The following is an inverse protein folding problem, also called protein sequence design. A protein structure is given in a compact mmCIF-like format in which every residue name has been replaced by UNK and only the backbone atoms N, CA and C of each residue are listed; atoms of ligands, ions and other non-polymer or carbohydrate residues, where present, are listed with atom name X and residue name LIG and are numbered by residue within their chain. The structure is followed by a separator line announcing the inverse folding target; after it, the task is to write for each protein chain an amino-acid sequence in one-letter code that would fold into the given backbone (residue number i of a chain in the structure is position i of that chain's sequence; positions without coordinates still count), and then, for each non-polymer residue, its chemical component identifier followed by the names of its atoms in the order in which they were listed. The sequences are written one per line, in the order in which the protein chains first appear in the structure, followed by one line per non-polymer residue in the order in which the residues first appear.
data_IF_366136096058
#
_entry.id   IF_366136096058
#
_cell.length_a   1.000
_cell.length_b   1.000
_cell.length_c   1.000
_cell.angle_alpha   90.00
_cell.angle_beta   90.00
_cell.angle_gamma   90.00
#
_symmetry.space_group_name_H-M   'P 1'
#
loop_
_entity.id
_entity.type
_entity.pdbx_description
1 polymer ?
#
# COMPACT_ATOMS: atom_id res chain seq x y z
N UNK A 1 -32.04 33.64 -19.22
CA UNK A 1 -31.66 33.17 -20.36
C UNK A 1 -30.41 32.30 -19.60
N UNK A 2 -30.59 30.83 -19.61
CA UNK A 2 -29.65 30.08 -19.55
C UNK A 2 -28.53 29.84 -20.44
N UNK A 3 -27.14 30.71 -20.24
CA UNK A 3 -26.23 31.16 -20.84
C UNK A 3 -25.38 29.43 -20.55
N UNK A 4 -25.49 28.42 -21.21
CA UNK A 4 -24.75 27.09 -21.39
C UNK A 4 -22.96 27.75 -21.65
N UNK A 5 -22.54 27.98 -20.18
CA UNK A 5 -20.78 27.93 -20.71
C UNK A 5 -20.23 26.91 -21.19
N UNK A 6 -20.20 26.49 -22.72
CA UNK A 6 -19.77 25.77 -23.58
C UNK A 6 -18.08 25.83 -23.07
N UNK A 7 -17.57 23.93 -22.78
CA UNK A 7 -17.04 23.32 -21.77
C UNK A 7 -15.90 23.73 -22.96
N UNK A 8 -14.77 25.13 -23.05
CA UNK A 8 -13.85 25.47 -23.94
C UNK A 8 -13.01 25.10 -23.15
N UNK A 9 -11.94 24.36 -24.19
CA UNK A 9 -10.87 23.41 -23.91
C UNK A 9 -9.58 24.24 -23.42
N UNK A 10 -10.30 24.02 -21.95
CA UNK A 10 -8.56 24.97 -21.07
C UNK A 10 -8.98 26.01 -20.13
N UNK A 11 -10.68 25.78 -19.59
CA UNK A 11 -10.67 26.59 -18.89
C UNK A 11 -10.31 26.05 -17.33
N UNK A 12 -9.60 27.06 -16.23
CA UNK A 12 -9.25 26.83 -15.14
C UNK A 12 -7.39 25.92 -15.16
N UNK A 13 -6.85 25.70 -16.26
CA UNK A 13 -5.84 25.23 -16.71
C UNK A 13 -4.97 26.70 -16.04
N UNK A 14 -5.10 27.81 -16.89
CA UNK A 14 -4.25 29.12 -16.90
C UNK A 14 -5.20 29.96 -16.05
N UNK A 15 -4.65 30.58 -14.66
CA UNK A 15 -5.37 31.62 -14.15
C UNK A 15 -5.81 31.33 -13.44
N UNK A 16 -6.24 32.50 -12.43
CA UNK A 16 -7.47 32.10 -10.80
C UNK A 16 -9.02 31.91 -11.28
N UNK A 17 -9.66 31.47 -10.66
CA UNK A 17 -11.17 31.06 -10.56
C UNK A 17 -11.92 32.15 -10.58
N UNK A 18 -12.71 32.69 -12.03
CA UNK A 18 -12.97 34.12 -12.71
C UNK A 18 -14.35 33.63 -12.22
N UNK A 19 -15.16 32.22 -11.88
CA UNK A 19 -16.30 32.36 -11.58
C UNK A 19 -16.99 32.48 -10.43
N UNK A 20 -18.39 33.07 -10.48
CA UNK A 20 -19.22 33.73 -9.73
C UNK A 20 -19.73 32.91 -8.63
N UNK A 21 -19.30 31.07 -8.41
CA UNK A 21 -20.07 30.70 -7.64
C UNK A 21 -19.51 30.52 -6.63
N UNK A 22 -19.65 30.74 -5.15
CA UNK A 22 -19.46 30.48 -4.15
C UNK A 22 -19.11 29.30 -3.23
N UNK A 23 -20.34 28.25 -4.23
CA UNK A 23 -19.99 26.81 -3.92
C UNK A 23 -18.66 26.35 -3.96
N UNK A 24 -18.22 26.91 -5.39
CA UNK A 24 -17.06 25.96 -5.92
C UNK A 24 -15.98 26.51 -5.00
N UNK A 25 -15.75 27.88 -5.08
CA UNK A 25 -14.85 28.34 -4.00
C UNK A 25 -14.75 28.02 -2.89
N UNK A 26 -16.11 27.60 -1.84
CA UNK A 26 -15.95 27.16 -0.54
C UNK A 26 -15.22 25.72 -0.53
N UNK A 27 -15.63 24.93 -1.82
CA UNK A 27 -15.34 23.28 -2.08
C UNK A 27 -14.10 23.28 -2.02
N UNK A 28 -13.25 24.40 -2.91
CA UNK A 28 -11.81 24.22 -3.24
C UNK A 28 -11.15 24.58 -1.72
N UNK A 29 -11.79 25.57 -1.09
CA UNK A 29 -11.16 25.88 0.68
C UNK A 29 -10.98 24.43 1.14
N UNK A 30 -12.30 23.73 1.35
CA UNK A 30 -12.57 22.77 2.10
C UNK A 30 -11.93 21.87 1.60
N UNK A 31 -11.75 21.69 0.59
CA UNK A 31 -10.75 20.16 0.04
C UNK A 31 -9.39 20.67 0.45
N UNK A 32 -9.07 22.06 0.30
CA UNK A 32 -7.47 21.91 0.57
C UNK A 32 -7.19 21.86 2.31
N UNK A 33 -7.89 22.97 3.04
CA UNK A 33 -8.07 21.69 4.53
C UNK A 33 -8.03 20.57 4.79
N UNK A 34 -9.46 19.88 3.93
CA UNK A 34 -8.97 18.46 3.96
C UNK A 34 -7.23 17.59 3.76
N UNK A 35 -7.04 18.11 2.54
CA UNK A 35 -5.68 17.80 2.34
C UNK A 35 -4.74 17.94 3.16
N UNK A 36 -4.39 18.79 3.62
CA UNK A 36 -3.79 19.82 4.94
C UNK A 36 -3.98 18.83 5.97
N UNK A 37 -5.24 18.61 6.34
CA UNK A 37 -5.70 17.72 7.68
C UNK A 37 -4.84 16.50 7.54
N UNK A 38 -5.02 15.18 6.54
CA UNK A 38 -5.09 14.48 6.01
C UNK A 38 -3.59 14.65 5.64
N UNK A 39 -2.43 15.32 5.05
CA UNK A 39 -1.20 15.01 5.23
C UNK A 39 -0.37 15.35 6.62
N UNK A 40 -0.86 16.77 7.39
CA UNK A 40 -0.04 16.38 8.75
C UNK A 40 -0.27 15.12 9.34
N UNK A 41 -1.34 14.48 9.84
CA UNK A 41 -1.61 13.46 10.48
C UNK A 41 -0.96 11.84 9.30
N UNK A 42 -0.84 12.09 8.32
CA UNK A 42 0.00 11.01 7.72
C UNK A 42 1.43 11.46 8.22
N UNK A 43 2.10 12.30 8.16
CA UNK A 43 3.63 13.09 8.57
C UNK A 43 4.10 11.96 10.13
N UNK A 44 2.52 13.01 11.00
CA UNK A 44 2.65 11.96 12.32
C UNK A 44 2.47 10.68 12.12
N UNK A 45 1.94 10.29 11.34
CA UNK A 45 1.51 8.31 11.14
C UNK A 45 2.99 7.76 11.10
N UNK A 46 3.70 8.39 9.47
CA UNK A 46 5.14 8.27 9.19
C UNK A 46 5.77 8.48 10.14
N UNK A 47 5.83 8.93 11.06
CA UNK A 47 7.06 9.19 12.06
C UNK A 47 6.89 8.31 13.55
N UNK A 48 5.37 8.00 13.33
CA UNK A 48 5.04 7.15 14.77
C UNK A 48 5.22 5.56 14.22
N UNK A 49 5.42 5.49 12.83
CA UNK A 49 5.24 3.71 12.43
C UNK A 49 6.77 3.52 12.22
N UNK A 50 7.43 4.06 11.67
CA UNK A 50 9.39 4.26 11.71
C UNK A 50 10.22 4.52 13.00
N UNK A 51 11.01 3.11 13.56
CA UNK A 51 11.33 3.39 14.76
C UNK A 51 12.86 3.81 13.99
N UNK A 52 13.32 3.78 12.48
CA UNK A 52 14.82 3.25 11.98
C UNK A 52 14.53 4.59 10.71
N UNK A 53 14.85 5.80 11.06
CA UNK A 53 14.51 6.90 9.85
C UNK A 53 15.50 6.95 8.81
N UNK A 54 16.46 5.58 8.26
CA UNK A 54 17.06 5.66 7.16
C UNK A 54 17.00 4.71 5.83
N UNK A 55 15.98 4.23 5.88
CA UNK A 55 15.81 3.36 4.96
C UNK A 55 14.96 4.15 3.57
N UNK A 56 15.30 4.24 2.03
CA UNK A 56 14.69 4.21 0.81
C UNK A 56 13.14 4.84 1.41
N UNK A 57 12.76 3.66 1.81
CA UNK A 57 11.32 3.61 2.32
C UNK A 57 10.81 4.77 2.69
N UNK A 58 11.49 5.07 3.77
CA UNK A 58 11.03 6.15 4.42
C UNK A 58 11.24 7.42 4.25
N UNK A 59 12.31 7.42 3.38
CA UNK A 59 12.60 8.87 2.53
C UNK A 59 11.14 8.99 1.64
N UNK A 60 11.23 8.02 0.99
CA UNK A 60 10.17 8.03 -0.38
C UNK A 60 8.79 8.29 0.09
N UNK A 61 8.52 7.75 1.15
CA UNK A 61 7.35 8.13 1.53
C UNK A 61 6.96 9.58 2.46
N UNK A 62 8.16 9.87 2.93
CA UNK A 62 7.79 11.06 3.99
C UNK A 62 8.34 12.31 2.29
N UNK A 63 8.84 12.27 1.45
CA UNK A 63 9.08 13.42 0.27
C UNK A 63 7.53 13.47 -0.33
N UNK A 64 7.16 11.80 -0.43
CA UNK A 64 5.49 11.91 -0.76
C UNK A 64 4.58 12.89 -0.08
N UNK A 65 4.66 12.69 0.84
CA UNK A 65 3.61 13.43 1.85
C UNK A 65 3.86 14.86 1.99
N UNK A 66 5.28 14.93 2.27
CA UNK A 66 5.59 16.63 2.69
C UNK A 66 5.33 17.36 1.19
N UNK A 67 5.24 16.57 -0.66
CA UNK A 67 5.38 17.26 -1.56
C UNK A 67 3.73 17.69 -1.46
N UNK A 68 2.45 16.57 -0.84
CA UNK A 68 1.35 17.62 -0.80
C UNK A 68 0.92 18.62 -0.15
N UNK A 69 2.00 19.09 0.42
CA UNK A 69 1.58 20.38 0.86
C UNK A 69 1.97 21.50 0.24
N UNK A 70 3.94 21.56 -0.83
CA UNK A 70 3.38 22.75 -1.47
C UNK A 70 2.71 22.22 -2.86
N UNK A 71 1.98 21.80 -3.38
CA UNK A 71 1.51 21.46 -4.11
C UNK A 71 0.33 21.80 -4.33
N UNK A 72 -0.80 21.45 -2.60
CA UNK A 72 -1.87 22.26 -2.22
C UNK A 72 -1.61 23.60 -1.78
N UNK A 73 -0.75 24.20 -1.25
CA UNK A 73 -0.38 25.66 -1.61
C UNK A 73 -0.49 26.06 -2.87
N UNK A 74 0.18 25.86 -3.76
CA UNK A 74 0.39 26.10 -4.92
C UNK A 74 -0.58 26.55 -5.68
N UNK A 75 -2.03 25.19 -6.23
CA UNK A 75 -3.14 25.14 -6.16
C UNK A 75 -4.00 26.60 -5.61
N UNK A 76 -3.87 26.76 -4.23
CA UNK A 76 -5.11 27.26 -3.28
C UNK A 76 -4.37 28.93 -4.07
N UNK A 77 -3.11 29.11 -3.91
CA UNK A 77 -2.53 30.31 -4.33
C UNK A 77 -3.01 31.17 -5.59
N UNK A 78 -2.68 29.88 -6.53
CA UNK A 78 -3.23 30.03 -8.12
C UNK A 78 -4.80 29.94 -7.97
N UNK A 79 -5.59 29.39 -7.81
CA UNK A 79 -6.84 29.62 -7.50
C UNK A 79 -7.64 31.11 -7.42
N UNK A 80 -7.03 31.12 -5.73
CA UNK A 80 -7.54 32.42 -5.21
C UNK A 80 -6.77 33.93 -5.76
N UNK A 81 -5.97 33.46 -7.04
CA UNK A 81 -5.05 34.61 -7.30
C UNK A 81 -4.56 35.46 -5.65
N UNK A 82 -4.15 34.59 -4.96
CA UNK A 82 -3.26 35.44 -3.77
C UNK A 82 -2.35 36.23 -3.72
N UNK A 83 -1.58 35.89 -5.11
CA UNK A 83 -0.42 36.72 -4.88
C UNK A 83 -0.11 37.55 -7.04
N UNK A 84 0.17 38.61 -6.84
CA UNK A 84 0.65 39.11 -8.10
C UNK A 84 1.86 37.99 -9.05
N UNK A 85 2.47 37.68 -8.19
CA UNK A 85 3.61 36.75 -8.56
C UNK A 85 3.24 35.48 -9.13
N UNK A 86 2.69 35.17 -10.64
CA UNK A 86 1.88 33.83 -10.95
C UNK A 86 3.17 32.99 -11.24
N UNK A 87 4.64 32.45 -10.75
CA UNK A 87 5.72 31.86 -10.81
C UNK A 87 5.51 31.30 -9.54
N UNK A 88 5.34 31.97 -8.57
CA UNK A 88 5.02 31.34 -7.40
C UNK A 88 4.37 30.10 -7.23
N UNK A 89 3.42 30.39 -7.05
CA UNK A 89 1.99 29.33 -6.86
C UNK A 89 2.12 28.20 -8.03
N UNK A 90 3.10 28.33 -9.53
CA UNK A 90 3.22 27.47 -10.29
C UNK A 90 4.97 26.86 -10.19
N UNK A 91 5.50 27.33 -9.29
CA UNK A 91 6.72 26.86 -8.94
C UNK A 91 6.14 25.68 -7.62
N UNK A 92 5.67 26.13 -6.94
CA UNK A 92 5.18 25.61 -5.97
C UNK A 92 4.61 24.33 -6.09
N UNK A 93 3.66 24.63 -7.08
CA UNK A 93 2.90 23.43 -7.17
C UNK A 93 3.40 22.47 -8.49
N UNK A 94 4.18 22.34 -9.43
CA UNK A 94 5.22 21.85 -9.84
C UNK A 94 6.33 21.34 -8.89
N UNK A 95 6.82 21.56 -7.96
CA UNK A 95 7.69 21.04 -6.91
C UNK A 95 7.18 20.44 -5.90
N UNK A 96 6.17 20.42 -5.62
CA UNK A 96 5.10 19.60 -4.72
C UNK A 96 4.13 18.67 -5.43
N UNK A 97 3.98 18.53 -7.12
CA UNK A 97 3.84 17.30 -7.92
C UNK A 97 5.31 16.19 -7.93
N UNK A 98 5.71 16.99 -8.63
CA UNK A 98 7.45 16.18 -8.52
C UNK A 98 7.77 15.02 -7.49
N UNK A 99 8.01 16.21 -6.13
CA UNK A 99 7.94 14.99 -5.10
C UNK A 99 6.82 14.40 -4.80
N UNK A 100 5.52 14.48 -4.77
CA UNK A 100 4.50 13.25 -4.87
C UNK A 100 4.84 12.47 -5.81
N UNK A 101 4.26 12.78 -6.65
CA UNK A 101 4.15 11.43 -8.04
C UNK A 101 5.67 11.07 -8.05
N UNK A 102 6.77 10.83 -7.88
CA UNK A 102 7.87 10.60 -7.96
C UNK A 102 7.82 9.40 -6.29
N UNK A 103 7.70 10.21 -5.60
CA UNK A 103 8.17 9.89 -4.07
C UNK A 103 7.23 8.47 -3.64
N UNK A 104 5.86 8.27 -4.53
CA UNK A 104 5.21 7.33 -4.78
C UNK A 104 5.72 5.88 -5.41
N UNK A 105 6.09 6.36 -6.73
CA UNK A 105 6.81 5.50 -7.36
C UNK A 105 7.65 4.73 -6.65
N UNK A 106 8.90 5.67 -5.75
CA UNK A 106 9.53 5.18 -5.00
C UNK A 106 9.39 4.15 -3.98
N UNK A 107 8.15 4.33 -3.19
CA UNK A 107 7.06 3.84 -2.03
C UNK A 107 7.06 2.61 -2.47
N UNK A 108 6.27 2.66 -3.91
CA UNK A 108 5.77 1.28 -4.66
C UNK A 108 6.90 0.59 -4.95
N UNK A 109 8.27 0.66 -5.64
CA UNK A 109 9.12 0.14 -5.67
C UNK A 109 9.90 -0.25 -4.74
N UNK A 110 10.22 0.47 -3.33
CA UNK A 110 10.49 0.24 -1.59
C UNK A 110 10.14 -1.43 -1.81
N UNK A 111 9.01 -1.51 -1.49
CA UNK A 111 7.93 -2.58 -1.02
C UNK A 111 8.29 -3.68 -2.31
N UNK A 112 8.27 -3.42 -3.77
CA UNK A 112 8.39 -4.46 -4.45
C UNK A 112 10.00 -5.27 -3.95
N UNK A 113 11.06 -4.07 -3.84
CA UNK A 113 12.75 -4.30 -3.87
C UNK A 113 12.68 -5.72 -2.33
N UNK A 114 11.39 -5.26 -1.36
CA UNK A 114 10.87 -6.32 -0.19
C UNK A 114 10.93 -7.61 -0.21
N UNK A 115 9.88 -7.99 -1.44
CA UNK A 115 9.34 -8.72 -1.94
C UNK A 115 9.85 -10.07 -3.21
N UNK A 116 10.28 -9.37 -4.11
CA UNK A 116 11.08 -9.61 -5.38
C UNK A 116 12.59 -9.60 -4.64
N UNK A 117 13.49 -11.08 -4.98
CA UNK A 117 14.57 -11.04 -4.94
C UNK A 117 15.57 -11.36 -6.34
N UNK A 118 14.51 -11.15 -7.02
CA UNK A 118 15.04 -10.97 -8.95
C UNK A 118 15.68 -9.39 -8.75
N UNK A 119 17.21 -9.61 -9.02
CA UNK A 119 17.76 -7.95 -9.24
C UNK A 119 17.55 -7.55 -10.64
N UNK A 120 17.26 -8.49 -11.51
CA UNK A 120 17.01 -7.68 -13.14
C UNK A 120 15.88 -7.36 -12.68
N UNK A 121 14.82 -7.85 -12.83
CA UNK A 121 13.67 -7.05 -12.57
C UNK A 121 13.17 -5.81 -11.50
N UNK A 122 14.10 -4.97 -10.63
CA UNK A 122 14.29 -4.58 -9.77
C UNK A 122 14.73 -3.26 -10.53
N UNK A 123 16.25 -3.80 -11.39
CA UNK A 123 16.64 -2.33 -11.91
C UNK A 123 15.59 -2.17 -13.24
N UNK A 124 15.03 -3.20 -13.83
CA UNK A 124 14.19 -2.55 -14.77
C UNK A 124 13.14 -1.41 -14.34
N UNK A 125 12.21 -1.88 -13.36
CA UNK A 125 11.46 -1.11 -12.36
C UNK A 125 11.77 0.21 -12.39
N UNK A 126 13.44 0.26 -11.46
CA UNK A 126 14.28 1.28 -11.14
C UNK A 126 14.63 2.45 -12.30
N UNK A 127 14.85 1.63 -13.88
CA UNK A 127 15.35 2.09 -15.20
C UNK A 127 13.21 2.87 -15.73
N UNK A 128 11.99 2.24 -15.57
CA UNK A 128 11.23 2.81 -15.90
C UNK A 128 10.88 4.27 -15.12
N UNK A 129 11.09 4.38 -13.62
CA UNK A 129 10.82 5.06 -12.96
C UNK A 129 11.58 6.29 -13.58
N UNK A 130 13.09 6.14 -13.40
CA UNK A 130 13.97 6.92 -14.13
C UNK A 130 13.41 7.67 -15.56
N UNK A 131 12.73 7.01 -16.36
CA UNK A 131 12.86 7.22 -17.45
C UNK A 131 11.17 7.89 -17.78
N UNK A 132 10.26 7.62 -17.15
CA UNK A 132 9.25 8.57 -16.71
C UNK A 132 9.56 9.99 -16.52
N UNK A 133 10.18 10.41 -15.48
CA UNK A 133 11.01 11.87 -15.18
C UNK A 133 11.07 12.32 -16.44
N UNK A 134 11.99 11.78 -16.98
CA UNK A 134 12.34 12.50 -18.44
C UNK A 134 11.31 12.80 -19.34
N UNK A 135 10.20 11.56 -19.41
CA UNK A 135 9.68 11.94 -20.46
C UNK A 135 8.27 12.10 -20.25
N UNK A 136 7.88 12.14 -19.28
CA UNK A 136 6.92 13.26 -18.19
C UNK A 136 6.64 14.33 -17.31
N UNK A 137 7.99 14.20 -16.62
CA UNK A 137 7.87 15.23 -15.47
C UNK A 137 8.49 16.65 -16.02
N UNK A 138 9.43 16.03 -17.22
CA UNK A 138 9.93 17.72 -17.99
C UNK A 138 8.95 17.98 -18.91
N UNK A 139 8.18 17.22 -20.03
CA UNK A 139 7.46 17.91 -21.18
C UNK A 139 6.35 18.17 -20.27
N UNK A 140 6.25 18.33 -19.00
CA UNK A 140 4.38 18.46 -18.46
C UNK A 140 5.14 20.11 -17.99
N UNK A 141 6.38 19.98 -17.46
CA UNK A 141 6.64 21.15 -16.54
C UNK A 141 6.93 22.26 -17.85
N UNK A 142 7.38 22.15 -18.70
CA UNK A 142 7.65 23.17 -19.63
C UNK A 142 6.45 23.45 -20.04
N UNK A 143 5.27 22.50 -20.39
CA UNK A 143 3.77 22.90 -21.07
C UNK A 143 3.17 23.59 -19.69
N UNK A 144 3.36 23.50 -18.65
CA UNK A 144 2.99 24.04 -17.39
C UNK A 144 3.38 25.59 -17.61
N UNK A 145 4.52 26.00 -17.54
CA UNK A 145 4.83 27.22 -17.60
C UNK A 145 4.38 28.11 -18.85
N UNK A 146 4.58 27.40 -20.16
CA UNK A 146 4.26 27.90 -21.32
C UNK A 146 3.05 28.52 -20.62
N UNK A 147 2.35 27.31 -20.77
CA UNK A 147 0.57 27.73 -20.54
C UNK A 147 0.08 28.94 -19.70
N UNK A 148 1.12 29.03 -18.88
CA UNK A 148 0.88 29.97 -17.86
C UNK A 148 1.39 31.62 -17.93
N UNK A 149 2.69 31.51 -18.84
CA UNK A 149 3.56 32.58 -18.95
C UNK A 149 2.82 33.21 -20.75
N UNK A 150 2.82 32.05 -21.72
CA UNK A 150 2.53 32.71 -23.19
C UNK A 150 1.15 32.63 -23.52
N UNK A 151 0.58 32.42 -22.34
CA UNK A 151 -0.79 32.08 -22.50
C UNK A 151 -1.27 31.71 -24.17
N UNK A 152 -0.40 31.55 -25.20
CA UNK A 152 -0.86 30.86 -26.16
C UNK A 152 -1.51 29.47 -26.62
N UNK A 153 -3.06 29.91 -27.14
CA UNK A 153 -3.28 28.60 -27.78
C UNK A 153 -3.15 27.47 -27.46
N UNK A 154 -1.55 27.67 -28.95
CA UNK A 154 -0.86 25.75 -28.44
C UNK A 154 -0.36 25.59 -27.77
N UNK A 155 0.23 26.22 -26.20
CA UNK A 155 0.50 25.99 -24.78
C UNK A 155 -0.19 25.39 -24.25
N UNK A 156 -1.74 25.71 -23.96
CA UNK A 156 -2.49 25.35 -23.35
C UNK A 156 -3.27 24.13 -23.90
N UNK A 157 -3.22 23.80 -25.35
CA UNK A 157 -3.79 22.96 -25.52
C UNK A 157 -2.72 21.58 -25.59
N UNK A 158 -1.09 22.27 -25.89
CA UNK A 158 -0.40 21.33 -25.62
C UNK A 158 -0.16 20.49 -24.27
N UNK A 159 -0.78 21.40 -23.09
CA UNK A 159 -0.66 21.21 -21.93
C UNK A 159 -1.78 19.69 -21.40
N UNK A 160 -3.03 20.54 -22.06
CA UNK A 160 -4.17 19.20 -21.63
C UNK A 160 -4.00 18.29 -22.21
N UNK A 161 -3.36 17.54 -23.81
CA UNK A 161 -2.95 17.13 -24.64
C UNK A 161 -1.52 16.35 -23.23
N UNK A 162 -1.04 17.10 -22.99
CA UNK A 162 0.31 16.10 -22.26
C UNK A 162 -0.15 15.67 -20.89
N UNK A 163 -1.07 16.43 -20.33
CA UNK A 163 -1.59 16.42 -18.90
C UNK A 163 -2.56 14.78 -18.73
N UNK A 164 -2.95 14.38 -20.18
CA UNK A 164 -3.47 12.86 -20.43
C UNK A 164 -2.47 11.92 -20.57
N UNK A 165 -1.73 12.34 -20.97
CA UNK A 165 -0.45 11.50 -21.49
C UNK A 165 0.58 11.56 -19.93
N UNK A 166 0.68 11.85 -19.62
CA UNK A 166 1.54 11.78 -17.91
C UNK A 166 0.52 11.01 -17.06
N UNK A 167 -0.83 11.29 -17.21
CA UNK A 167 -1.06 10.72 -16.02
C UNK A 167 -1.63 8.86 -16.32
N UNK A 168 -1.53 8.87 -17.96
CA UNK A 168 -1.96 7.51 -18.22
C UNK A 168 -0.80 7.04 -18.02
N UNK A 169 0.60 7.75 -17.97
CA UNK A 169 1.78 7.04 -18.36
C UNK A 169 2.25 6.61 -16.93
N UNK A 170 1.90 7.72 -15.62
CA UNK A 170 2.22 7.35 -14.41
C UNK A 170 1.09 5.96 -14.02
N UNK A 171 -0.41 6.00 -14.41
CA UNK A 171 -0.86 4.82 -14.10
C UNK A 171 -0.69 3.58 -14.28
N UNK A 172 0.16 3.36 -16.07
CA UNK A 172 0.40 2.58 -16.68
C UNK A 172 1.59 1.97 -15.46
N UNK A 173 2.74 3.00 -14.76
CA UNK A 173 3.84 2.63 -14.34
C UNK A 173 3.39 1.90 -13.03
N UNK A 174 2.23 2.63 -12.22
CA UNK A 174 1.72 2.05 -10.93
C UNK A 174 0.80 0.68 -11.03
N UNK A 175 0.23 0.22 -12.26
CA UNK A 175 -0.11 -0.90 -12.58
C UNK A 175 0.53 -2.00 -12.18
N UNK A 176 2.03 -1.38 -13.54
CA UNK A 176 3.02 -2.62 -14.03
C UNK A 176 3.58 -2.91 -12.34
N UNK A 177 4.22 -2.25 -11.47
CA UNK A 177 4.72 -2.01 -10.12
C UNK A 177 3.73 -2.85 -9.43
N UNK A 178 2.29 -2.67 -9.74
CA UNK A 178 1.59 -3.65 -8.47
C UNK A 178 1.20 -4.56 -8.68
N UNK A 179 1.04 -4.81 -10.14
CA UNK A 179 0.99 -6.23 -10.88
C UNK A 179 2.42 -6.73 -10.44
N UNK A 180 3.34 -6.70 -10.47
CA UNK A 180 5.00 -7.38 -10.13
C UNK A 180 5.09 -7.99 -9.09
N UNK A 181 4.07 -6.89 -7.80
CA UNK A 181 4.17 -7.10 -6.47
C UNK A 181 3.18 -8.19 -6.34
N UNK A 182 1.84 -8.22 -6.85
CA UNK A 182 0.69 -8.96 -6.60
C UNK A 182 1.22 -10.47 -7.68
N UNK A 183 2.23 -10.50 -8.38
CA UNK A 183 2.16 -11.98 -8.83
C UNK A 183 3.30 -12.63 -7.72
N UNK A 184 4.23 -12.12 -7.39
CA UNK A 184 4.94 -12.56 -6.53
C UNK A 184 4.57 -12.94 -5.14
N UNK A 185 3.95 -11.72 -4.01
CA UNK A 185 2.45 -11.96 -3.44
C UNK A 185 1.85 -13.50 -3.49
N UNK A 186 1.47 -13.24 -4.68
CA UNK A 186 0.46 -14.71 -4.85
C UNK A 186 1.51 -16.00 -5.03
N UNK A 187 2.39 -16.09 -5.29
CA UNK A 187 3.09 -17.06 -5.53
C UNK A 187 3.85 -17.95 -3.97
N UNK A 188 3.76 -16.47 -3.16
CA UNK A 188 4.20 -16.70 -2.09
C UNK A 188 3.33 -17.58 -1.18
N UNK A 189 1.48 -16.53 -1.28
CA UNK A 189 0.49 -17.46 -1.17
C UNK A 189 0.07 -19.19 -1.43
N UNK A 190 0.61 -19.27 -2.58
CA UNK A 190 0.32 -20.60 -2.71
C UNK A 190 1.19 -21.51 -2.13
N UNK A 191 2.82 -21.16 -1.86
CA UNK A 191 3.51 -21.99 -1.55
C UNK A 191 2.87 -21.89 0.10
N UNK A 192 2.22 -21.58 0.99
CA UNK A 192 2.09 -21.00 2.51
C UNK A 192 1.02 -21.91 2.74
N UNK A 193 0.73 -23.19 3.29
CA UNK A 193 0.04 -23.97 4.17
C UNK A 193 -0.98 -23.12 5.45
N UNK A 194 -0.33 -21.77 5.70
CA UNK A 194 -1.37 -21.37 7.34
C UNK A 194 -2.50 -20.20 6.47
N UNK A 195 -3.86 -20.87 7.54
CA UNK A 195 -4.83 -20.30 6.59
C UNK A 195 -4.53 -18.97 7.65
N UNK A 196 -3.76 -18.27 8.44
CA UNK A 196 -3.29 -17.18 9.44
C UNK A 196 -3.24 -16.32 8.13
N UNK A 197 -1.71 -16.81 7.90
CA UNK A 197 -0.85 -16.20 6.67
C UNK A 197 -1.43 -15.60 5.39
N UNK A 198 -2.38 -16.78 5.23
CA UNK A 198 -3.30 -16.43 3.82
C UNK A 198 -4.24 -15.61 4.10
N UNK A 199 -5.30 -15.03 5.00
CA UNK A 199 -6.00 -13.96 5.17
C UNK A 199 -5.36 -12.50 5.25
N UNK A 200 -3.98 -12.85 5.83
CA UNK A 200 -3.19 -11.27 6.28
C UNK A 200 -2.85 -11.09 4.18
N UNK A 201 -2.31 -11.30 4.05
CA UNK A 201 -1.74 -11.94 2.41
C UNK A 201 -2.88 -11.41 1.78
N UNK A 202 -3.93 -12.22 1.40
CA UNK A 202 -5.27 -11.31 1.16
C UNK A 202 -5.60 -10.06 1.27
N UNK A 203 -5.46 -9.58 2.75
CA UNK A 203 -5.77 -8.00 2.58
C UNK A 203 -4.64 -7.13 2.38
N UNK A 204 -2.98 -7.50 2.27
CA UNK A 204 -2.54 -7.01 1.57
C UNK A 204 -2.57 -7.17 0.11
N UNK A 205 -3.32 -7.67 -0.73
CA UNK A 205 -3.96 -7.66 -1.97
C UNK A 205 -4.74 -6.74 -2.42
N UNK A 206 -5.70 -6.93 -1.23
CA UNK A 206 -6.99 -5.84 -1.35
C UNK A 206 -6.66 -4.63 -1.31
N UNK A 207 -5.45 -4.44 -0.64
CA UNK A 207 -4.94 -2.64 -0.34
C UNK A 207 -4.23 -1.91 -1.84
N UNK A 208 -3.61 -3.09 -2.18
CA UNK A 208 -3.03 -2.41 -3.82
C UNK A 208 -3.87 -2.73 -4.94
N UNK A 209 -4.91 -3.58 -4.73
CA UNK A 209 -6.06 -3.24 -5.82
C UNK A 209 -6.72 -1.75 -5.57
N UNK A 210 -6.92 -2.12 -4.04
CA UNK A 210 -7.46 -0.52 -3.88
C UNK A 210 -6.75 0.90 -4.42
N UNK A 211 -5.61 0.91 -4.13
CA UNK A 211 -4.63 1.42 -5.09
C UNK A 211 -4.91 1.79 -7.00
N UNK A 212 -4.72 0.46 -7.24
CA UNK A 212 -5.23 0.61 -9.04
C UNK A 212 -6.49 1.66 -9.39
N UNK A 213 -7.62 0.90 -8.68
CA UNK A 213 -8.96 1.87 -8.65
C UNK A 213 -8.98 2.80 -8.30
N UNK A 214 -8.35 3.81 -7.29
CA UNK A 214 -7.61 5.11 -7.12
C UNK A 214 -7.46 5.68 -8.47
N UNK A 215 -6.05 5.02 -9.04
CA UNK A 215 -5.12 5.58 -10.16
C UNK A 215 -6.67 5.50 -11.56
N UNK A 216 -7.07 4.51 -11.41
CA UNK A 216 -8.09 4.64 -12.70
C UNK A 216 -8.90 5.33 -12.75
N UNK A 217 -10.23 6.21 -11.02
CA UNK A 217 -10.57 6.72 -11.23
C UNK A 217 -10.69 8.28 -11.27
N UNK A 218 -8.65 8.65 -10.85
CA UNK A 218 -7.99 9.70 -11.49
C UNK A 218 -8.16 10.16 -12.87
N UNK A 219 -7.95 9.13 -13.58
CA UNK A 219 -7.98 8.68 -15.21
C UNK A 219 -9.35 9.25 -15.72
N UNK A 220 -10.27 8.56 -15.23
CA UNK A 220 -11.92 8.63 -15.37
C UNK A 220 -11.78 10.28 -15.48
N UNK A 221 -11.87 10.50 -14.65
CA UNK A 221 -12.25 11.90 -14.73
C UNK A 221 -11.21 13.40 -15.16
N UNK A 222 -10.24 12.83 -15.17
CA UNK A 222 -9.23 13.47 -16.57
C UNK A 222 -9.71 13.67 -17.98
N UNK A 223 -10.09 12.00 -18.02
CA UNK A 223 -10.60 12.13 -19.28
C UNK A 223 -12.10 12.62 -19.63
N UNK A 224 -13.01 12.77 -18.44
CA UNK A 224 -13.81 13.80 -18.35
C UNK A 224 -13.72 15.32 -18.93
N UNK A 225 -12.19 15.79 -18.77
CA UNK A 225 -11.94 16.96 -18.90
C UNK A 225 -12.43 17.83 -17.67
N UNK A 226 -12.45 17.41 -16.44
CA UNK A 226 -13.35 17.86 -15.17
C UNK A 226 -11.37 18.60 -13.98
N UNK A 227 -10.92 18.91 -14.41
CA UNK A 227 -9.85 19.52 -14.69
C UNK A 227 -9.52 20.02 -12.75
N UNK A 228 -10.60 20.56 -12.37
CA UNK A 228 -10.75 21.08 -11.06
C UNK A 228 -11.14 19.83 -9.67
N UNK A 229 -11.86 19.16 -10.10
CA UNK A 229 -12.20 17.99 -9.18
C UNK A 229 -11.35 16.63 -9.44
N UNK A 230 -9.63 17.08 -10.78
CA UNK A 230 -8.67 16.11 -10.47
C UNK A 230 -8.13 16.37 -9.47
N UNK A 231 -7.66 17.97 -9.72
CA UNK A 231 -6.02 18.74 -9.17
C UNK A 231 -6.86 18.67 -7.55
N UNK A 232 -7.94 18.67 -7.33
CA UNK A 232 -8.25 18.56 -5.64
C UNK A 232 -8.17 17.10 -5.39
N UNK A 233 -8.71 16.49 -6.17
CA UNK A 233 -9.19 14.61 -5.70
C UNK A 233 -7.60 14.30 -5.99
N UNK A 234 -6.45 14.41 -6.51
CA UNK A 234 -5.36 13.90 -6.65
C UNK A 234 -4.65 14.14 -5.30
N UNK A 235 -4.52 15.36 -4.48
CA UNK A 235 -3.92 15.39 -3.39
C UNK A 235 -4.06 14.39 -2.39
N UNK A 236 -5.78 14.30 -2.19
CA UNK A 236 -6.35 13.34 -1.32
C UNK A 236 -6.27 12.07 -1.37
N UNK A 237 -6.14 11.63 -2.71
CA UNK A 237 -6.04 10.27 -2.97
C UNK A 237 -4.61 9.77 -2.83
N UNK A 238 -3.66 10.24 -3.09
CA UNK A 238 -2.05 10.30 -3.17
C UNK A 238 -2.01 10.04 -1.61
N UNK A 239 -2.71 11.13 -0.52
CA UNK A 239 -2.29 11.11 0.76
C UNK A 239 -2.83 9.44 1.50
N UNK A 240 -4.45 9.40 0.77
CA UNK A 240 -4.71 7.95 1.17
C UNK A 240 -4.30 6.49 0.87
N UNK A 241 -3.28 6.65 -0.44
CA UNK A 241 -2.21 5.75 -0.85
C UNK A 241 -1.28 5.60 0.04
N UNK A 242 -0.65 7.07 0.29
CA UNK A 242 0.01 6.52 1.75
C UNK A 242 -0.16 6.12 3.06
N UNK A 243 -1.55 6.53 2.92
CA UNK A 243 -1.71 5.95 4.29
C UNK A 243 -2.59 4.13 4.27
N UNK A 244 -2.48 3.65 3.55
CA UNK A 244 -3.04 2.43 3.22
C UNK A 244 -1.43 2.02 2.52
N UNK A 245 -0.46 2.35 2.16
CA UNK A 245 0.97 1.58 2.47
C UNK A 245 1.43 1.47 4.13
N UNK A 246 1.01 2.41 4.62
CA UNK A 246 1.33 2.00 6.11
C UNK A 246 1.03 1.11 6.57
N UNK A 247 -0.65 1.05 6.39
CA UNK A 247 -1.43 -0.01 6.69
C UNK A 247 -0.83 -1.48 6.42
N UNK A 248 -0.66 -1.59 5.16
CA UNK A 248 0.25 -3.23 4.58
C UNK A 248 1.41 -2.88 5.25
N UNK A 249 2.22 -2.19 5.60
CA UNK A 249 3.61 -2.38 6.40
C UNK A 249 3.71 -2.69 7.58
N UNK A 250 2.75 -2.46 8.35
CA UNK A 250 1.95 -2.74 9.65
C UNK A 250 1.94 -4.10 9.96
N UNK A 251 1.09 -4.54 8.49
CA UNK A 251 0.60 -5.85 8.01
C UNK A 251 1.62 -7.05 7.90
N UNK A 252 2.90 -6.34 7.19
CA UNK A 252 4.03 -7.34 6.56
C UNK A 252 4.51 -7.72 7.64
N UNK A 253 5.35 -6.64 8.64
CA UNK A 253 6.13 -6.66 9.83
C UNK A 253 5.33 -7.79 10.75
N UNK A 254 4.39 -7.87 10.73
CA UNK A 254 3.43 -8.65 11.67
C UNK A 254 3.48 -10.55 11.24
N UNK A 255 3.77 -10.88 9.77
CA UNK A 255 3.33 -11.48 8.65
C UNK A 255 4.99 -12.18 9.21
N UNK A 256 5.93 -11.48 8.67
CA UNK A 256 7.40 -11.86 8.69
C UNK A 256 7.89 -11.77 10.18
N UNK A 257 7.47 -11.44 11.15
CA UNK A 257 7.81 -11.50 12.14
C UNK A 257 7.08 -13.49 13.12
N UNK A 258 5.99 -14.06 12.65
CA UNK A 258 5.20 -14.97 12.84
C UNK A 258 5.86 -15.81 12.18
N UNK A 259 6.71 -15.69 11.12
CA UNK A 259 6.95 -16.59 10.19
C UNK A 259 8.70 -16.84 10.54
N UNK A 260 9.39 -16.02 11.40
CA UNK A 260 10.50 -16.22 11.83
C UNK A 260 10.20 -17.22 12.97
N UNK A 261 9.40 -16.58 13.77
CA UNK A 261 8.94 -17.03 15.00
C UNK A 261 8.76 -18.82 15.00
N UNK A 262 8.00 -19.13 13.70
CA UNK A 262 7.72 -20.67 13.65
C UNK A 262 8.85 -21.15 13.05
N UNK A 263 9.84 -20.28 12.54
CA UNK A 263 10.86 -21.32 11.65
C UNK A 263 12.11 -21.95 13.14
N UNK A 264 12.15 -20.79 14.23
CA UNK A 264 12.68 -20.86 15.16
C UNK A 264 12.12 -22.26 16.06
N UNK A 265 10.69 -22.07 15.84
CA UNK A 265 9.57 -23.13 16.85
C UNK A 265 10.08 -24.52 16.09
N UNK A 266 9.83 -24.59 14.77
CA UNK A 266 9.69 -26.09 13.88
C UNK A 266 11.89 -26.49 14.20
N UNK A 267 12.37 -25.63 13.95
CA UNK A 267 13.77 -25.94 14.28
C UNK A 267 14.68 -26.23 15.63
N UNK A 268 13.31 -26.06 17.04
CA UNK A 268 13.43 -26.48 18.30
C UNK A 268 13.20 -27.69 17.77
N UNK A 269 13.92 -28.72 17.44
CA UNK A 269 13.68 -30.49 17.61
C UNK A 269 13.57 -30.49 19.33
N UNK A 270 12.55 -30.60 19.55
CA UNK A 270 12.44 -31.54 20.75
C UNK A 270 13.38 -31.78 21.82
N UNK A 271 14.35 -32.06 22.39
CA UNK A 271 15.45 -32.51 22.76
C UNK A 271 15.07 -33.81 23.20
N UNK A 272 15.69 -34.78 22.29
CA UNK A 272 15.61 -36.84 22.44
C UNK A 272 15.14 -36.97 23.71
N UNK A 273 14.80 -36.63 24.72
CA UNK A 273 14.40 -36.90 25.96
C UNK A 273 12.72 -36.62 26.58
N UNK A 274 12.58 -36.03 25.39
CA UNK A 274 10.86 -35.69 25.97
C UNK A 274 9.98 -36.41 24.91
N UNK A 275 9.33 -37.84 24.91
CA UNK A 275 8.57 -38.61 24.33
C UNK A 275 7.26 -37.71 24.33
N UNK A 276 6.68 -37.10 23.39
CA UNK A 276 5.26 -36.84 23.79
C UNK A 276 4.33 -38.10 23.01
N UNK A 277 4.44 -39.29 23.20
CA UNK A 277 3.54 -40.19 23.35
C UNK A 277 2.92 -40.70 24.72
N UNK A 278 4.39 -40.17 25.68
CA UNK A 278 3.66 -40.61 27.15
C UNK A 278 2.56 -39.51 27.87
N UNK A 279 3.11 -38.47 27.10
CA UNK A 279 1.85 -37.27 27.36
C UNK A 279 0.42 -37.49 27.58
N UNK A 280 -0.08 -38.33 25.87
CA UNK A 280 -1.24 -38.27 25.74
C UNK A 280 -1.81 -39.68 26.42
N UNK A 281 -1.04 -40.75 26.92
CA UNK A 281 -1.57 -42.51 27.44
C UNK A 281 -2.25 -41.71 28.53
N UNK A 282 -2.00 -40.59 29.08
CA UNK A 282 -2.62 -40.92 30.78
C UNK A 282 -3.56 -40.16 30.90
N UNK A 283 -4.23 -39.44 30.07
CA UNK A 283 -5.57 -38.47 30.09
C UNK A 283 -6.71 -39.12 29.65
N UNK A 284 -6.26 -40.40 28.82
CA UNK A 284 -7.77 -40.59 28.33
C UNK A 284 -8.49 -41.90 29.55
N UNK A 285 -8.10 -42.43 30.61
CA UNK A 285 -8.16 -43.29 31.47
C UNK A 285 -8.26 -42.91 32.94
N UNK A 286 -9.58 -42.65 33.58
CA UNK A 286 -10.22 -42.34 34.65
C UNK A 286 -10.41 -43.97 35.33
N UNK A 287 -9.28 -44.68 35.98
CA UNK A 287 -9.42 -45.96 36.09
C UNK A 287 -9.80 -45.32 38.36
N UNK A 288 -11.14 -45.59 38.21
CA UNK A 288 -12.41 -45.77 39.53
C UNK A 288 -11.77 -47.06 39.89
N UNK A 289 -10.82 -47.11 41.35
CA UNK A 289 -11.83 -47.98 42.73
C UNK A 289 -10.94 -47.37 43.64
N UNK A 290 -11.72 -46.88 44.54
CA UNK A 290 -11.16 -46.86 46.15
C UNK A 290 -11.15 -48.30 46.45
N UNK A 291 -10.90 -48.03 47.49
CA UNK A 291 -10.65 -49.53 48.46
C UNK A 291 -11.45 -49.87 48.48
N UNK A 292 -11.02 -51.83 49.24
CA UNK A 292 -11.13 -52.36 50.15
C UNK A 292 -10.66 -53.28 50.81
N UNK A 293 -10.30 -53.25 51.90
CA UNK A 293 -8.90 -54.29 52.89
C UNK A 293 -10.25 -55.06 53.23
N UNK A 294 -9.70 -56.66 53.06
CA UNK A 294 -10.41 -57.94 53.61
C UNK A 294 -9.45 -59.43 53.52
N UNK A 295 -9.13 -59.23 54.34
CA UNK A 295 -9.26 -60.93 55.33
C UNK A 295 -8.31 -61.85 54.27
N UNK A 296 -7.33 -62.42 55.40
CA UNK A 296 -6.59 -63.45 55.21
C UNK A 296 -7.42 -64.60 54.97
N UNK A 297 -7.10 -66.07 54.09
CA UNK A 297 -6.86 -66.89 54.35
C UNK A 297 -6.40 -67.86 53.00
N UNK A 298 -5.15 -68.61 53.73
CA UNK A 298 -4.67 -69.60 52.34
C UNK A 298 -5.57 -70.75 51.42
N UNK A 299 -5.24 -71.57 50.49
CA UNK A 299 -5.68 -72.40 50.05
C UNK A 299 -4.49 -72.91 48.51
N UNK A 300 -3.58 -73.31 48.70
CA UNK A 300 -2.99 -75.10 48.09
C UNK A 300 -3.74 -75.22 46.66
N UNK A 301 -3.03 -75.42 45.92
CA UNK A 301 -2.96 -75.75 44.73
C UNK A 301 -3.78 -77.43 44.73
N UNK A 302 -4.33 -77.23 43.61
CA UNK A 302 -4.62 -78.64 43.10
C UNK A 302 -3.93 -79.17 41.81
N UNK A 303 -3.06 -80.11 41.56
CA UNK A 303 -2.44 -81.10 40.79
C UNK A 303 -4.01 -81.14 39.83
N UNK A 304 -3.56 -81.13 38.38
CA UNK A 304 -4.31 -81.66 37.56
C UNK A 304 -3.48 -82.14 35.97
N UNK A 305 -3.22 -83.37 35.80
CA UNK A 305 -2.52 -84.54 35.02
C UNK A 305 -2.29 -85.53 35.35
N UNK A 306 -3.14 -87.04 35.01
CA UNK A 306 -2.27 -87.77 35.19
C UNK A 306 -2.37 -88.35 33.70
N UNK A 307 -1.24 -88.65 33.21
CA UNK A 307 -1.15 -89.06 31.54
C UNK A 307 -0.45 -90.85 32.10
N UNK A 308 -1.13 -91.27 32.07
CA UNK A 308 -0.74 -93.11 32.17
C UNK A 308 -1.57 -93.74 30.79
N UNK A 309 -0.68 -93.87 29.41
CA UNK A 309 -0.72 -95.01 29.31
C UNK A 309 0.79 -95.02 28.26
N UNK A 310 1.14 -96.36 28.63
CA UNK A 310 1.82 -97.68 27.72
C UNK A 310 3.17 -97.39 26.79
N UNK A 311 3.39 -98.58 27.52
CA UNK A 311 4.99 -99.46 26.31
C UNK A 311 5.64 -99.43 27.01
N UNK A 312 6.68 -100.68 27.52
CA UNK A 312 7.54 -101.56 27.75
C UNK A 312 8.32 -101.07 28.62
#
# INVERSE_FOLDING_TARGET
MSSTSEASPGNWITGSYTGNSIGVRITIGTFVCVAWYNVIELIVLIFLTFKRFQGPYFWSMLISAVGILPYSVGYLMKFFDLTSATWVPVTLLTVGWWAMVTGQSFVLYSRLHLVIENQRILRLVKGMIIMNIFLLHVPTTVLTYAANFSGSYASIAGYDIMEKIQLTGFCVQEVIISSLYMWETNRMLQSNTDRGSRKTIMQLLAVNVSCILMDIALMVIEFMNFYIYQTTLKATLYSVKLKLEIAVLGKLVKVAHQHLWRSNTERGQYPSFVDPTRIESDFNHPESSLGTYQGFKGRTSPFEAIDCDDVT
#
